data_IF_936424058831
#
_entry.id   IF_936424058831
#
_cell.length_a   1.000
_cell.length_b   1.000
_cell.length_c   1.000
_cell.angle_alpha   90.00
_cell.angle_beta   90.00
_cell.angle_gamma   90.00
#
_symmetry.space_group_name_H-M   'P 1'
#
loop_
_entity.id
_entity.type
_entity.pdbx_description
1 polymer ?
#
# COMPACT_ATOMS: atom_id res chain seq x y z
N UNK A 1 -13.06 -29.88 -2.87
CA UNK A 1 -11.63 -29.05 -3.25
C UNK A 1 -12.18 -28.70 -4.63
N UNK A 2 -12.11 -27.23 -4.77
CA UNK A 2 -12.71 -26.03 -6.17
C UNK A 2 -11.45 -26.31 -7.71
N UNK A 3 -10.11 -26.48 -7.21
CA UNK A 3 -9.48 -26.44 -8.01
C UNK A 3 -9.80 -26.91 -9.54
N UNK A 4 -10.52 -28.15 -9.99
CA UNK A 4 -10.78 -28.01 -11.00
C UNK A 4 -11.88 -26.61 -11.71
N UNK A 5 -12.80 -26.58 -11.05
CA UNK A 5 -13.64 -25.38 -11.44
C UNK A 5 -12.73 -24.21 -11.19
N UNK A 6 -12.03 -23.95 -10.12
CA UNK A 6 -11.42 -22.63 -10.56
C UNK A 6 -10.04 -22.86 -11.45
N UNK A 7 -9.70 -23.28 -11.81
CA UNK A 7 -8.77 -23.19 -13.28
C UNK A 7 -8.93 -22.90 -14.62
N UNK A 8 -10.73 -23.50 -14.37
CA UNK A 8 -11.47 -23.16 -15.63
C UNK A 8 -11.70 -21.76 -15.62
N UNK A 9 -12.28 -21.49 -14.46
CA UNK A 9 -13.04 -19.89 -14.23
C UNK A 9 -11.88 -19.31 -15.08
N UNK A 10 -10.81 -19.44 -14.04
CA UNK A 10 -9.68 -18.33 -14.12
C UNK A 10 -8.80 -18.10 -15.54
N UNK A 11 -8.76 -19.42 -15.97
CA UNK A 11 -8.73 -19.41 -17.61
C UNK A 11 -9.45 -18.73 -18.27
N UNK A 12 -11.11 -19.06 -18.60
CA UNK A 12 -11.79 -18.45 -19.19
C UNK A 12 -12.05 -16.91 -18.38
N UNK A 13 -11.76 -16.42 -17.64
CA UNK A 13 -11.72 -14.50 -17.17
C UNK A 13 -10.70 -13.89 -17.68
N UNK A 14 -9.31 -14.80 -17.70
CA UNK A 14 -7.91 -14.21 -18.69
C UNK A 14 -8.32 -14.28 -19.88
N UNK A 15 -9.48 -14.89 -20.90
CA UNK A 15 -9.54 -15.00 -22.35
C UNK A 15 -8.80 -16.04 -22.88
N UNK A 16 -8.39 -16.89 -22.10
CA UNK A 16 -7.40 -17.85 -22.52
C UNK A 16 -7.69 -18.82 -23.26
N UNK A 17 -7.25 -19.44 -24.17
CA UNK A 17 -7.58 -20.55 -24.45
C UNK A 17 -7.09 -22.29 -23.71
N UNK A 18 -7.32 -23.29 -23.95
CA UNK A 18 -6.54 -24.13 -23.09
C UNK A 18 -5.09 -23.94 -23.63
N UNK A 19 -4.75 -24.32 -24.80
CA UNK A 19 -3.40 -23.94 -25.04
C UNK A 19 -2.62 -22.74 -24.62
N UNK A 20 -3.21 -21.74 -24.73
CA UNK A 20 -2.41 -20.76 -24.47
C UNK A 20 -2.31 -20.74 -22.61
N UNK A 21 -3.14 -20.85 -22.03
CA UNK A 21 -2.78 -21.09 -20.65
C UNK A 21 -2.43 -22.17 -19.90
N UNK A 22 -1.89 -23.43 -21.08
CA UNK A 22 -1.10 -24.68 -20.47
C UNK A 22 0.06 -24.42 -20.84
N UNK A 23 0.34 -23.12 -22.00
CA UNK A 23 1.72 -22.60 -22.55
C UNK A 23 2.51 -21.48 -21.39
N UNK A 24 1.45 -20.70 -21.25
CA UNK A 24 1.69 -19.96 -19.85
C UNK A 24 2.62 -20.60 -18.48
N UNK A 25 1.42 -21.62 -18.01
CA UNK A 25 2.31 -22.58 -16.88
C UNK A 25 3.10 -23.54 -17.79
N UNK A 26 3.69 -23.46 -17.91
CA UNK A 26 4.42 -24.62 -18.92
C UNK A 26 4.25 -26.11 -18.69
N UNK A 27 3.01 -26.71 -19.41
CA UNK A 27 2.83 -27.87 -19.60
C UNK A 27 1.88 -28.19 -20.53
N UNK A 28 1.90 -29.49 -20.85
CA UNK A 28 0.94 -29.91 -22.22
C UNK A 28 -0.36 -29.84 -21.88
N UNK A 29 -1.02 -29.28 -22.89
CA UNK A 29 -2.71 -28.65 -23.38
C UNK A 29 -3.38 -29.88 -22.35
N UNK A 30 -3.10 -31.35 -23.09
CA UNK A 30 -4.14 -31.95 -22.53
C UNK A 30 -3.88 -32.35 -20.96
N UNK A 31 -2.49 -32.16 -20.51
CA UNK A 31 -2.61 -32.10 -18.94
C UNK A 31 -3.06 -31.12 -18.01
N UNK A 32 -3.49 -29.76 -18.61
CA UNK A 32 -4.37 -28.94 -18.13
C UNK A 32 -5.64 -29.21 -18.45
N UNK A 33 -6.07 -29.86 -19.55
CA UNK A 33 -7.17 -30.43 -19.58
C UNK A 33 -7.82 -31.27 -18.56
N UNK A 34 -7.04 -32.05 -18.65
CA UNK A 34 -7.15 -33.23 -17.23
C UNK A 34 -7.11 -32.27 -15.55
N UNK A 35 -6.81 -31.47 -15.49
CA UNK A 35 -6.77 -30.45 -14.38
C UNK A 35 -8.12 -29.54 -14.36
N UNK A 36 -8.41 -29.52 -15.38
CA UNK A 36 -10.16 -28.81 -15.53
C UNK A 36 -11.08 -29.55 -15.72
N UNK A 37 -10.66 -30.97 -15.86
CA UNK A 37 -11.89 -32.00 -15.76
C UNK A 37 -12.31 -32.53 -14.09
N UNK A 38 -10.83 -32.54 -13.49
CA UNK A 38 -11.07 -33.14 -12.38
C UNK A 38 -10.31 -34.84 -12.35
N UNK A 39 -9.72 -35.17 -13.39
CA UNK A 39 -9.35 -36.76 -14.01
C UNK A 39 -8.01 -36.74 -13.14
N UNK A 40 -6.93 -35.58 -12.93
CA UNK A 40 -5.62 -36.49 -12.06
C UNK A 40 -5.28 -34.07 -11.18
N UNK A 41 -4.67 -34.79 -10.34
CA UNK A 41 -4.39 -33.18 -9.83
C UNK A 41 -2.68 -32.75 -9.99
N UNK A 42 -2.73 -31.61 -10.03
CA UNK A 42 -1.07 -31.36 -10.00
C UNK A 42 -0.73 -31.33 -8.64
N UNK A 43 1.20 -31.57 -8.80
CA UNK A 43 1.64 -31.77 -7.84
C UNK A 43 2.03 -30.50 -7.20
N UNK A 44 2.45 -30.21 -5.80
CA UNK A 44 2.43 -28.97 -5.48
C UNK A 44 3.95 -28.29 -5.66
N UNK A 45 4.95 -28.37 -6.66
CA UNK A 45 5.67 -27.78 -7.56
C UNK A 45 4.56 -27.24 -8.18
N UNK A 46 3.89 -27.82 -9.20
CA UNK A 46 2.97 -27.14 -10.11
C UNK A 46 1.82 -26.24 -9.74
N UNK A 47 1.22 -26.54 -8.68
CA UNK A 47 0.08 -25.51 -8.35
C UNK A 47 0.89 -24.39 -7.80
N UNK A 48 2.13 -24.19 -7.59
CA UNK A 48 2.65 -23.08 -7.33
C UNK A 48 3.08 -22.20 -8.18
N UNK A 49 3.41 -22.61 -9.21
CA UNK A 49 3.38 -22.56 -10.61
C UNK A 49 2.44 -22.27 -11.62
N UNK A 50 1.47 -22.61 -10.92
CA UNK A 50 -0.25 -22.59 -11.61
C UNK A 50 -0.74 -20.95 -10.78
N UNK A 51 -0.57 -20.94 -9.33
CA UNK A 51 -0.88 -19.98 -8.71
C UNK A 51 -0.48 -18.65 -9.53
N UNK A 52 0.95 -18.69 -9.70
CA UNK A 52 1.88 -17.40 -9.72
C UNK A 52 1.40 -17.44 -11.53
N UNK A 53 1.15 -17.84 -12.11
CA UNK A 53 0.71 -17.92 -13.48
C UNK A 53 -0.82 -17.45 -13.45
N UNK A 54 -1.50 -17.70 -12.50
CA UNK A 54 -2.71 -16.80 -12.69
C UNK A 54 -2.84 -15.61 -11.44
N UNK A 55 -1.78 -15.36 -10.64
CA UNK A 55 -1.38 -14.46 -9.72
C UNK A 55 -2.59 -14.50 -8.30
N UNK A 56 -3.06 -15.72 -8.46
CA UNK A 56 -3.68 -16.33 -6.87
C UNK A 56 -3.10 -16.90 -6.21
N UNK A 57 -3.86 -16.84 -4.89
CA UNK A 57 -3.62 -17.40 -3.54
C UNK A 57 -4.19 -18.60 -3.68
N UNK A 58 -2.50 -20.03 -3.64
CA UNK A 58 -2.97 -21.53 -3.76
C UNK A 58 -4.39 -21.91 -2.42
N UNK A 59 -4.22 -21.16 -1.21
CA UNK A 59 -5.66 -21.69 -0.75
C UNK A 59 -6.54 -20.99 -1.15
N UNK A 60 -6.85 -20.15 -1.75
CA UNK A 60 -8.21 -19.60 -2.29
C UNK A 60 -8.12 -20.81 -3.63
N UNK A 61 -7.54 -20.71 -4.64
CA UNK A 61 -7.31 -22.01 -5.81
C UNK A 61 -7.93 -23.52 -4.97
N UNK A 62 -7.44 -24.02 -3.77
CA UNK A 62 -8.04 -25.15 -3.40
C UNK A 62 -9.24 -25.01 -2.65
N UNK A 63 -9.91 -23.70 -1.93
CA UNK A 63 -10.79 -24.15 -1.06
C UNK A 63 -11.81 -23.06 -0.95
N UNK A 64 -11.49 -22.10 -2.10
CA UNK A 64 -12.84 -21.36 -2.18
C UNK A 64 -13.40 -21.34 -3.57
N UNK A 65 -14.64 -21.21 -3.96
CA UNK A 65 -15.36 -21.24 -4.99
C UNK A 65 -14.96 -20.14 -5.80
N UNK A 66 -14.46 -19.44 -6.81
CA UNK A 66 -13.81 -18.33 -7.28
C UNK A 66 -15.16 -17.37 -8.09
N UNK A 67 -15.97 -18.35 -8.69
CA UNK A 67 -16.49 -17.64 -9.41
C UNK A 67 -17.79 -16.77 -8.66
N UNK A 68 -17.57 -17.38 -6.89
CA UNK A 68 -18.53 -16.28 -6.28
C UNK A 68 -17.32 -15.26 -6.03
N UNK A 69 -16.64 -14.98 -6.30
CA UNK A 69 -15.39 -13.71 -5.15
C UNK A 69 -15.35 -12.79 -5.98
N UNK A 70 -15.03 -11.69 -5.60
CA UNK A 70 -14.63 -10.56 -5.94
C UNK A 70 -13.17 -10.94 -6.54
N UNK A 71 -12.60 -10.22 -7.76
CA UNK A 71 -11.04 -10.53 -8.16
C UNK A 71 -10.00 -9.88 -6.63
N UNK A 72 -10.03 -9.23 -6.62
CA UNK A 72 -9.52 -9.04 -5.20
C UNK A 72 -9.31 -9.47 -3.87
N UNK A 73 -10.50 -10.21 -4.09
CA UNK A 73 -10.71 -11.86 -2.97
C UNK A 73 -9.60 -12.92 -3.37
N UNK A 74 -9.25 -12.67 -4.77
CA UNK A 74 -8.78 -14.36 -5.16
C UNK A 74 -7.06 -13.83 -5.75
N UNK A 75 -7.30 -12.44 -6.22
CA UNK A 75 -5.93 -12.34 -6.09
C UNK A 75 -4.43 -12.17 -5.43
N UNK A 76 -3.83 -12.97 -5.50
CA UNK A 76 -2.26 -13.18 -4.97
C UNK A 76 -1.79 -11.55 -4.73
N UNK A 77 -1.89 -10.60 -5.32
CA UNK A 77 -1.72 -9.41 -5.78
C UNK A 77 -2.21 -8.49 -3.97
N UNK A 78 -2.31 -9.04 -2.99
CA UNK A 78 -1.99 -8.71 -2.08
C UNK A 78 -0.91 -8.24 -1.36
N UNK A 79 -0.84 -7.06 -0.97
CA UNK A 79 0.26 -6.45 -0.31
C UNK A 79 0.79 -7.63 0.81
N UNK A 80 1.61 -8.22 0.70
CA UNK A 80 2.40 -8.99 1.17
C UNK A 80 3.36 -8.55 2.66
N UNK A 81 2.71 -8.76 3.57
CA UNK A 81 3.93 -8.64 4.67
C UNK A 81 4.66 -9.78 4.57
N UNK A 82 6.31 -10.09 4.88
CA UNK A 82 6.57 -10.98 4.18
C UNK A 82 7.72 -11.03 5.63
N UNK A 83 8.06 -9.82 6.35
CA UNK A 83 8.99 -9.88 7.53
C UNK A 83 8.19 -9.77 8.55
N UNK A 84 7.15 -10.59 9.33
CA UNK A 84 6.60 -10.07 10.89
C UNK A 84 7.87 -11.33 11.63
N UNK A 85 8.09 -10.35 12.79
CA UNK A 85 8.87 -10.96 14.09
C UNK A 85 7.13 -11.15 14.71
N UNK A 86 6.79 -12.14 14.81
CA UNK A 86 5.80 -12.56 15.81
C UNK A 86 6.85 -13.51 16.86
N UNK A 87 7.30 -12.66 17.95
CA UNK A 87 8.34 -13.04 18.93
C UNK A 87 6.45 -13.05 19.76
N UNK A 88 6.17 -13.96 20.27
CA UNK A 88 4.48 -14.00 21.03
C UNK A 88 4.79 -13.63 22.50
N UNK A 89 6.13 -13.63 22.97
CA UNK A 89 6.53 -12.97 24.10
C UNK A 89 6.45 -11.52 24.18
N UNK A 90 6.63 -10.95 22.94
CA UNK A 90 6.71 -9.13 22.97
C UNK A 90 5.76 -8.76 22.57
N UNK A 91 4.71 -9.26 23.57
CA UNK A 91 3.20 -8.29 22.96
C UNK A 91 3.52 -6.63 23.28
N UNK A 92 2.95 -5.84 21.65
CA UNK A 92 3.09 -4.51 22.88
C UNK A 92 4.33 -3.49 21.94
N UNK A 93 4.85 -4.40 21.22
CA UNK A 93 6.02 -3.87 20.33
C UNK A 93 6.43 -3.70 19.12
N UNK A 94 6.11 -2.15 19.00
CA UNK A 94 5.85 -1.67 17.07
C UNK A 94 7.52 -1.52 16.72
N UNK A 95 8.02 -1.57 15.41
CA UNK A 95 9.16 -1.51 14.68
C UNK A 95 8.90 -0.04 14.49
N UNK A 96 9.88 0.73 14.55
CA UNK A 96 9.84 2.64 14.20
C UNK A 96 10.48 2.55 13.01
N UNK A 97 10.60 3.30 11.67
CA UNK A 97 10.93 2.76 10.64
C UNK A 97 11.29 4.68 10.90
N UNK A 98 12.53 5.02 11.02
CA UNK A 98 13.23 6.16 10.53
C UNK A 98 13.30 6.75 9.22
N UNK A 99 13.53 8.25 9.46
CA UNK A 99 13.70 8.74 7.55
C UNK A 99 15.14 8.04 7.37
N UNK A 100 15.96 8.34 7.68
CA UNK A 100 17.42 7.72 7.75
C UNK A 100 17.65 6.14 7.38
N UNK A 101 16.53 5.39 8.04
CA UNK A 101 16.45 3.92 7.62
C UNK A 101 15.50 3.71 6.32
N UNK A 102 14.81 4.64 6.19
CA UNK A 102 13.91 4.48 4.81
C UNK A 102 13.86 4.02 3.41
N UNK A 103 15.78 4.21 3.27
CA UNK A 103 15.61 3.70 1.91
C UNK A 103 16.40 2.45 1.88
N UNK A 104 16.99 2.01 3.15
CA UNK A 104 17.52 0.83 3.70
C UNK A 104 16.10 -0.32 3.87
N UNK A 105 15.07 0.23 4.16
CA UNK A 105 13.74 -0.63 4.81
C UNK A 105 13.06 -1.11 3.41
N UNK A 106 13.30 -0.09 2.18
CA UNK A 106 12.54 -0.20 0.87
C UNK A 106 13.25 -1.71 0.19
N UNK A 107 14.54 -1.90 0.19
CA UNK A 107 15.34 -2.56 0.03
C UNK A 107 15.34 -4.26 0.98
N UNK A 108 14.93 -3.98 2.27
CA UNK A 108 15.08 -5.11 2.92
C UNK A 108 13.74 -5.23 4.35
N UNK A 109 13.08 -4.56 3.68
CA UNK A 109 11.24 -5.03 4.17
C UNK A 109 10.71 -6.39 4.27
N UNK A 110 11.17 -7.22 3.79
CA UNK A 110 10.74 -8.48 3.74
C UNK A 110 11.39 -9.18 4.57
N UNK A 111 12.95 -8.82 4.71
CA UNK A 111 13.68 -9.42 5.50
C UNK A 111 13.70 -9.51 6.93
N UNK A 112 13.46 -10.90 7.69
CA UNK A 112 13.16 -10.45 8.94
C UNK A 112 14.38 -10.26 10.01
N UNK A 113 15.63 -10.40 10.03
CA UNK A 113 16.82 -9.87 10.49
C UNK A 113 17.05 -8.39 10.44
N UNK A 114 16.63 -7.43 9.09
CA UNK A 114 16.57 -6.34 9.52
C UNK A 114 15.29 -5.92 10.03
N UNK A 115 14.57 -5.99 9.98
CA UNK A 115 13.14 -5.67 10.55
C UNK A 115 13.69 -5.69 12.04
N UNK A 116 13.98 -7.08 12.47
CA UNK A 116 14.48 -7.19 14.20
C UNK A 116 15.60 -6.27 15.06
N UNK A 117 16.35 -5.60 13.51
CA UNK A 117 17.19 -4.28 14.30
C UNK A 117 16.79 -3.06 14.23
N UNK A 118 15.24 -3.40 13.86
CA UNK A 118 14.60 -1.56 13.68
C UNK A 118 14.60 -1.19 15.31
N UNK A 119 14.60 0.29 15.84
CA UNK A 119 14.14 0.31 17.01
C UNK A 119 12.88 0.12 17.21
N UNK A 120 12.46 -0.11 18.37
CA UNK A 120 10.91 -1.07 19.27
C UNK A 120 10.54 0.53 19.61
N UNK A 121 9.27 0.36 19.59
CA UNK A 121 8.58 1.32 20.42
C UNK A 121 7.08 -0.05 21.35
N UNK A 122 7.03 0.82 22.51
CA UNK A 122 6.48 -0.20 23.31
C UNK A 122 5.04 0.37 23.88
N UNK A 123 4.09 -0.18 23.35
CA UNK A 123 2.73 -0.02 23.37
C UNK A 123 1.88 -0.87 23.72
N UNK A 124 1.60 -1.55 25.11
CA UNK A 124 0.66 -2.57 25.70
C UNK A 124 -0.48 -2.74 25.00
N UNK A 125 -1.27 -2.01 24.90
CA UNK A 125 -2.55 -1.61 24.54
C UNK A 125 -3.14 -1.89 23.11
N UNK A 126 -1.56 -2.14 22.45
CA UNK A 126 -2.16 -2.10 20.75
C UNK A 126 -1.67 -4.09 20.29
N UNK A 127 -2.48 -4.27 19.70
CA UNK A 127 -2.90 -5.82 19.76
C UNK A 127 -3.38 -5.76 18.14
N UNK A 128 -2.13 -6.81 17.70
CA UNK A 128 -2.24 -6.55 15.71
C UNK A 128 -0.71 -6.54 15.40
N UNK A 129 -0.89 -5.73 14.11
CA UNK A 129 0.32 -5.78 13.17
C UNK A 129 0.26 -4.35 13.18
N UNK A 130 0.96 -3.83 13.93
CA UNK A 130 1.53 -2.35 13.78
C UNK A 130 3.13 -1.75 13.54
N UNK A 131 3.16 -0.78 12.83
CA UNK A 131 4.29 -0.68 12.58
C UNK A 131 4.39 1.24 12.53
N UNK A 132 5.22 2.13 13.18
CA UNK A 132 5.98 2.93 13.41
C UNK A 132 6.86 3.76 12.41
N UNK A 133 6.13 5.06 12.20
CA UNK A 133 6.97 5.80 10.78
C UNK A 133 7.13 6.80 10.90
N UNK A 134 8.41 7.45 11.33
CA UNK A 134 8.99 8.93 11.59
C UNK A 134 8.50 9.59 10.12
N UNK A 135 7.43 10.65 10.64
CA UNK A 135 7.36 12.05 8.90
C UNK A 135 8.40 12.47 8.41
N UNK A 136 8.64 13.11 7.54
CA UNK A 136 9.55 14.02 6.50
C UNK A 136 8.98 14.76 6.11
N UNK A 137 9.26 16.27 5.97
CA UNK A 137 8.49 16.97 5.29
C UNK A 137 7.20 17.75 5.59
N UNK A 138 6.68 18.41 5.03
CA UNK A 138 5.40 19.06 5.28
C UNK A 138 4.32 18.92 5.09
N UNK A 139 4.08 17.92 3.62
CA UNK A 139 2.87 17.74 3.03
C UNK A 139 1.75 17.35 3.77
N UNK A 140 1.64 16.98 4.63
CA UNK A 140 0.43 16.28 5.38
C UNK A 140 0.12 17.58 6.90
N UNK A 141 0.38 18.61 6.50
CA UNK A 141 0.19 19.56 8.09
C UNK A 141 -1.19 19.35 8.37
N UNK A 142 -2.01 19.39 9.86
CA UNK A 142 -0.97 19.91 10.16
C UNK A 142 0.15 18.73 11.09
N UNK A 143 0.23 17.78 10.57
CA UNK A 143 0.96 16.44 10.97
C UNK A 143 2.66 17.29 10.81
N UNK A 144 2.72 17.26 12.26
CA UNK A 144 5.02 18.48 11.88
C UNK A 144 5.75 17.19 11.39
N UNK A 145 6.74 17.85 10.75
CA UNK A 145 8.01 16.92 10.74
C UNK A 145 8.90 16.11 11.60
N UNK A 146 9.43 15.10 11.89
CA UNK A 146 9.71 14.85 13.01
C UNK A 146 8.70 13.85 13.88
N UNK A 147 6.91 14.44 13.47
CA UNK A 147 6.57 12.98 13.84
C UNK A 147 6.12 11.76 13.53
N UNK A 148 5.79 10.32 14.96
CA UNK A 148 6.07 9.22 14.60
C UNK A 148 4.41 9.02 14.42
N UNK A 149 4.49 8.38 13.13
CA UNK A 149 2.72 7.71 13.23
C UNK A 149 3.04 6.48 13.45
N UNK A 150 1.48 5.87 14.06
CA UNK A 150 1.58 4.49 14.51
C UNK A 150 0.52 4.38 13.17
N UNK A 151 0.62 2.86 12.84
CA UNK A 151 -0.11 2.55 11.93
C UNK A 151 -0.64 0.93 11.99
N UNK A 152 -1.52 0.74 11.59
CA UNK A 152 -2.05 -0.58 11.16
C UNK A 152 -1.47 -1.04 9.50
N UNK A 153 -1.28 -2.13 9.80
CA UNK A 153 -1.28 -3.30 8.29
C UNK A 153 -2.48 -3.15 7.82
N UNK A 154 -2.44 -2.68 6.38
CA UNK A 154 -3.32 -3.02 5.55
C UNK A 154 -3.44 -4.45 4.69
N UNK A 155 -4.13 -5.36 4.72
CA UNK A 155 -3.87 -6.72 3.98
C UNK A 155 -4.45 -7.03 2.26
N UNK A 156 -5.06 -5.88 2.31
CA UNK A 156 -5.77 -5.95 1.03
C UNK A 156 -6.23 -4.44 1.08
N UNK A 157 -5.65 -4.00 -0.52
CA UNK A 157 -5.97 -2.83 -1.12
C UNK A 157 -7.63 -2.07 -1.12
N UNK A 158 -8.42 -3.00 -1.30
CA UNK A 158 -9.98 -2.98 -1.09
C UNK A 158 -10.32 -3.02 0.22
N UNK A 159 -9.50 -3.07 1.22
CA UNK A 159 -9.26 -2.78 2.67
C UNK A 159 -9.38 -1.09 2.88
N UNK A 160 -8.76 -0.14 1.81
CA UNK A 160 -8.43 1.47 2.09
C UNK A 160 -10.07 1.43 1.66
N UNK A 161 -10.25 2.66 3.14
CA UNK A 161 -11.28 3.83 3.11
C UNK A 161 -10.74 4.96 1.82
N UNK A 162 -11.08 5.53 1.39
CA UNK A 162 -11.31 6.82 0.65
C UNK A 162 -10.93 7.50 1.29
N UNK A 163 -10.35 8.93 1.48
CA UNK A 163 -9.67 10.04 1.92
C UNK A 163 -9.14 10.17 3.28
N UNK A 164 -9.05 8.34 3.73
CA UNK A 164 -8.33 8.55 5.04
C UNK A 164 -6.78 8.42 4.87
N UNK A 165 -5.86 8.39 6.02
CA UNK A 165 -4.39 8.66 6.10
C UNK A 165 -3.77 7.14 5.97
N UNK A 166 -2.83 7.14 4.72
CA UNK A 166 -2.24 6.22 5.14
C UNK A 166 -0.42 6.56 4.76
N UNK A 167 0.13 5.40 5.34
CA UNK A 167 1.52 5.29 5.04
C UNK A 167 1.37 4.35 3.59
N UNK A 168 2.70 4.60 2.49
CA UNK A 168 2.54 3.79 1.28
C UNK A 168 3.65 3.38 0.98
N UNK A 169 4.25 2.38 1.46
CA UNK A 169 5.98 1.97 0.75
C UNK A 169 5.53 0.99 -0.62
N UNK A 170 6.25 2.24 -1.34
CA UNK A 170 6.55 1.93 -2.63
C UNK A 170 7.77 2.05 -2.72
N UNK A 171 8.02 0.74 -4.58
CA UNK A 171 9.22 1.06 -5.19
C UNK A 171 10.10 2.67 -5.76
N UNK A 172 9.26 2.76 -6.42
CA UNK A 172 9.23 4.76 -6.95
C UNK A 172 9.81 5.51 -6.14
N UNK A 173 8.05 5.78 -5.12
CA UNK A 173 8.02 6.95 -4.35
C UNK A 173 8.73 6.45 -2.88
N UNK A 174 9.14 5.29 -2.38
CA UNK A 174 9.97 5.32 -0.96
C UNK A 174 9.09 4.99 -0.02
N UNK A 175 8.83 5.71 0.88
CA UNK A 175 7.51 5.40 2.29
C UNK A 175 6.94 7.10 2.09
N UNK A 176 5.75 7.32 1.92
CA UNK A 176 5.13 8.33 1.45
C UNK A 176 4.11 8.55 2.84
N UNK A 177 3.66 9.43 3.20
CA UNK A 177 2.35 9.47 4.30
C UNK A 177 1.62 10.41 3.48
N UNK A 178 -0.27 9.93 3.00
CA UNK A 178 -0.96 10.75 2.27
C UNK A 178 -1.93 10.18 1.88
N UNK A 179 -2.86 10.59 2.24
CA UNK A 179 -4.58 10.35 2.03
C UNK A 179 -5.05 9.62 0.72
N UNK A 180 -5.17 8.60 1.16
CA UNK A 180 -5.71 7.55 -0.29
C UNK A 180 -6.77 7.99 -1.05
N UNK A 181 -7.34 7.74 -2.12
CA UNK A 181 -8.10 7.26 -3.16
C UNK A 181 -8.38 5.96 -3.98
N UNK A 182 -8.66 5.00 -3.95
CA UNK A 182 -9.01 4.18 -4.85
C UNK A 182 -9.46 4.61 -6.11
N UNK A 183 -8.54 4.17 -7.52
CA UNK A 183 -8.72 4.04 -8.80
C UNK A 183 -8.87 2.55 -9.15
N UNK A 184 -9.89 1.75 -9.42
CA UNK A 184 -9.85 0.70 -9.62
C UNK A 184 -9.55 0.65 -11.45
N UNK A 185 -9.94 1.36 -11.99
CA UNK A 185 -10.89 1.60 -13.38
C UNK A 185 -9.03 1.64 -14.21
N UNK A 186 -7.90 2.27 -12.74
CA UNK A 186 -6.86 2.38 -13.98
C UNK A 186 -5.57 1.75 -13.00
N UNK A 187 -6.07 1.10 -11.80
CA UNK A 187 -5.33 -0.36 -10.59
C UNK A 187 -4.46 0.81 -10.31
N UNK A 188 -5.02 1.89 -9.72
CA UNK A 188 -3.62 2.33 -9.25
C UNK A 188 -4.48 2.97 -7.76
N UNK A 189 -3.60 4.07 -6.88
CA UNK A 189 -4.37 4.93 -5.71
C UNK A 189 -3.66 6.08 -6.26
N UNK A 190 -4.35 6.99 -5.75
CA UNK A 190 -4.16 8.37 -5.82
C UNK A 190 -3.99 8.73 -4.41
N UNK A 191 -2.58 9.32 -4.26
CA UNK A 191 -1.99 9.85 -3.47
C UNK A 191 -2.34 11.63 -3.11
N UNK A 192 -3.36 12.05 -1.78
CA UNK A 192 -3.41 12.96 -2.01
C UNK A 192 -2.99 13.95 -0.36
N UNK A 193 -2.07 14.84 -0.62
CA UNK A 193 -1.39 15.84 0.33
C UNK A 193 -2.48 16.50 1.01
N UNK A 194 -2.07 16.79 2.66
CA UNK A 194 -3.30 17.77 3.56
C UNK A 194 -2.57 19.07 2.76
N UNK A 195 -1.35 19.40 2.61
CA UNK A 195 -1.01 20.79 2.11
C UNK A 195 -1.25 20.76 0.72
N UNK A 196 -2.02 21.69 0.52
CA UNK A 196 -2.46 22.16 -1.31
C UNK A 196 -1.19 22.04 -1.87
N UNK A 197 0.17 22.71 -1.78
CA UNK A 197 1.40 23.16 -2.27
C UNK A 197 1.54 21.56 -3.40
N UNK A 198 1.48 20.30 -2.74
CA UNK A 198 1.87 19.18 -3.41
C UNK A 198 0.64 18.85 -4.12
N UNK A 199 1.09 18.37 -5.21
CA UNK A 199 0.13 17.66 -6.40
C UNK A 199 -0.06 16.73 -6.25
N UNK A 200 -1.21 16.15 -6.22
CA UNK A 200 -2.34 14.96 -6.42
C UNK A 200 -1.18 13.81 -7.28
N UNK A 201 -0.52 12.91 -7.16
CA UNK A 201 -0.09 12.19 -7.82
C UNK A 201 -0.54 10.49 -7.24
N UNK A 202 -0.56 9.66 -8.97
CA UNK A 202 -0.58 8.77 -9.01
C UNK A 202 0.44 7.44 -8.95
N UNK A 203 0.18 6.39 -7.80
CA UNK A 203 0.60 5.30 -7.46
C UNK A 203 0.17 3.84 -8.34
N UNK A 204 0.39 3.41 -9.36
CA UNK A 204 0.58 2.08 -9.17
C UNK A 204 0.50 0.77 -8.73
N UNK A 205 -0.99 -0.07 -8.48
CA UNK A 205 -1.18 -1.15 -7.69
C UNK A 205 0.55 -1.87 -7.67
N UNK A 206 0.98 -2.38 -8.74
CA UNK A 206 1.94 -3.04 -9.07
C UNK A 206 3.69 -2.29 -8.40
N UNK A 207 3.24 -0.95 -7.90
CA UNK A 207 4.76 -0.72 -7.49
C UNK A 207 4.31 -0.73 -5.92
N UNK A 208 3.30 -0.32 -5.26
CA UNK A 208 2.78 -0.46 -4.26
C UNK A 208 3.45 -1.93 -3.51
N UNK A 209 4.10 -1.84 -2.18
CA UNK A 209 4.71 -3.32 -1.55
C UNK A 209 4.24 -3.16 -0.55
N UNK A 210 3.82 -2.01 0.64
CA UNK A 210 3.08 -2.22 1.70
C UNK A 210 2.06 -1.07 1.88
N UNK A 211 0.95 -1.14 2.69
CA UNK A 211 0.25 0.06 2.71
C UNK A 211 -0.40 -0.31 4.25
N UNK A 212 -0.33 0.96 5.34
CA UNK A 212 -0.38 0.82 6.38
C UNK A 212 -1.33 1.98 6.68
N UNK A 213 -2.66 1.33 7.67
CA UNK A 213 -3.82 2.52 7.92
C UNK A 213 -3.23 3.30 9.31
N UNK A 214 -3.45 4.51 9.08
CA UNK A 214 -3.00 5.48 10.61
C UNK A 214 -3.82 5.16 11.36
N UNK A 215 -3.23 4.92 12.74
CA UNK A 215 -3.90 4.68 14.06
C UNK A 215 -4.11 5.80 14.81
N UNK A 216 -2.83 6.25 15.02
CA UNK A 216 -2.27 7.17 16.11
C UNK A 216 -1.22 7.62 15.75
N UNK A 217 -0.64 8.89 16.51
CA UNK A 217 0.90 9.43 15.99
C UNK A 217 1.22 10.00 17.42
N UNK A 218 2.49 10.45 17.78
CA UNK A 218 3.44 10.76 18.85
C UNK A 218 4.28 12.21 17.66
N UNK A 219 3.49 13.52 18.82
CA UNK A 219 4.22 14.65 18.50
C UNK A 219 5.10 15.06 19.37
N UNK A 220 6.27 15.28 19.08
CA UNK A 220 7.57 15.87 20.21
C UNK A 220 7.28 17.69 20.22
N UNK A 221 6.47 18.33 19.16
CA UNK A 221 6.26 19.58 19.29
C UNK A 221 4.76 20.16 20.17
N UNK A 222 5.27 20.67 20.49
CA UNK A 222 3.69 21.01 21.71
C UNK A 222 2.87 21.93 20.11
N UNK A 223 1.73 21.17 20.38
CA UNK A 223 0.51 21.79 19.21
C UNK A 223 0.71 23.82 19.42
N UNK A 224 0.83 24.03 18.44
CA UNK A 224 0.84 25.88 18.65
C UNK A 224 -0.70 26.40 18.79
N UNK A 225 -0.70 26.43 20.26
CA UNK A 225 -2.09 26.42 21.06
C UNK A 225 -3.78 27.35 20.68
N UNK A 226 -3.61 27.59 19.34
CA UNK A 226 -4.87 28.36 19.06
C UNK A 226 -4.55 28.06 17.00
N UNK A 227 -5.89 27.43 16.77
CA UNK A 227 -6.58 27.66 15.56
C UNK A 227 -6.40 28.90 15.31
N UNK A 228 -6.14 29.97 16.02
CA UNK A 228 -6.23 31.26 15.57
C UNK A 228 -5.03 31.53 14.93
N UNK A 229 -4.20 30.91 15.50
CA UNK A 229 -2.36 31.66 14.92
C UNK A 229 -2.42 30.81 13.48
N UNK A 230 -3.21 29.73 13.36
CA UNK A 230 -2.55 28.75 12.24
C UNK A 230 -3.12 29.30 11.25
N UNK A 231 -4.38 29.74 11.17
CA UNK A 231 -5.22 30.40 10.31
C UNK A 231 -4.65 31.93 10.07
N UNK A 232 -4.02 32.54 10.61
CA UNK A 232 -3.52 33.74 10.21
C UNK A 232 -1.99 33.62 9.93
N UNK A 233 -1.46 32.80 10.25
CA UNK A 233 -0.16 32.11 9.82
C UNK A 233 -0.60 31.66 8.05
N UNK A 234 -1.31 31.35 7.89
CA UNK A 234 -1.44 30.79 6.29
C UNK A 234 -2.49 31.90 5.70
N UNK A 235 -3.28 33.16 6.38
CA UNK A 235 -3.70 34.24 5.56
C UNK A 235 -2.52 35.00 5.53
N UNK A 236 -1.74 35.37 6.22
CA UNK A 236 -0.23 35.85 6.28
C UNK A 236 0.43 35.50 4.80
N UNK A 237 0.87 34.51 4.71
CA UNK A 237 1.41 33.99 3.77
C UNK A 237 0.33 34.02 2.17
N UNK A 238 -0.98 34.07 1.87
CA UNK A 238 -1.88 33.97 1.44
C UNK A 238 -1.70 35.27 0.84
N UNK A 239 -1.90 36.59 1.56
CA UNK A 239 -1.41 38.35 1.47
C UNK A 239 -0.24 38.21 1.01
N UNK A 240 0.41 37.68 1.34
CA UNK A 240 2.08 37.80 0.71
C UNK A 240 1.82 37.43 -0.84
N UNK A 241 2.02 36.25 -1.04
CA UNK A 241 1.03 35.93 -2.22
C UNK A 241 0.60 36.35 -3.51
N UNK A 242 -0.70 36.88 -2.89
CA UNK A 242 -1.36 37.82 -3.55
C UNK A 242 -0.98 39.64 -3.92
N UNK A 243 -0.05 40.19 -2.61
CA UNK A 243 0.67 41.32 -3.12
C UNK A 243 1.60 41.03 -3.83
N UNK A 244 2.35 39.62 -3.98
CA UNK A 244 3.45 39.46 -4.88
C UNK A 244 3.25 39.36 -6.53
N UNK A 245 1.85 39.26 -6.25
CA UNK A 245 1.11 38.35 -8.03
C UNK A 245 0.69 39.79 -7.98
N UNK A 246 -0.03 40.98 -7.78
CA UNK A 246 -0.56 41.99 -7.51
C UNK A 246 0.72 42.87 -8.52
N UNK A 247 1.91 43.29 -8.03
CA UNK A 247 3.36 43.89 -8.12
C UNK A 247 3.57 43.32 -9.53
N UNK A 248 3.09 42.04 -9.45
CA UNK A 248 3.85 41.29 -10.96
C UNK A 248 2.92 41.39 -12.06
N UNK A 249 1.80 41.71 -11.98
CA UNK A 249 0.71 42.16 -12.97
C UNK A 249 0.46 43.46 -12.86
N UNK A 250 0.84 44.35 -12.06
CA UNK A 250 0.54 45.77 -12.25
C UNK A 250 2.04 46.55 -13.32
N UNK A 251 3.22 45.96 -13.01
CA UNK A 251 4.31 46.52 -13.03
C UNK A 251 4.58 46.56 -14.65
N UNK A 252 3.70 45.07 -14.93
CA UNK A 252 3.67 45.15 -16.67
C UNK A 252 2.76 45.36 -17.33
N UNK A 253 1.80 46.45 -16.81
CA UNK A 253 0.84 47.10 -17.16
C UNK A 253 1.18 48.44 -17.33
N UNK A 254 2.58 49.32 -16.75
CA UNK A 254 2.94 50.87 -17.06
C UNK A 254 4.04 50.64 -17.99
N UNK A 255 4.49 49.53 -18.46
CA UNK A 255 5.53 49.83 -19.03
C UNK A 255 5.20 49.11 -21.03
N UNK A 256 3.90 49.46 -21.23
CA UNK A 256 3.44 49.74 -22.54
C UNK A 256 2.78 51.03 -23.16
#
# INVERSE_FOLDING_TARGET
MFLAQNLRFLRQKMEYSQAQAADKIGIPRTTLGDYERGHTEPDMALLIKIAKAYEVQIEALLTRKMDKLSWDEVSSKNVKILAMTIDQKEKGNIELVRTKAAAGYLDNFQDPEFVSELPRLHFPALQGFYRAFEIEGDSMLPMEPGSIVICKYVERLNEIKNDEPYIVVSQRDGVVYKRLQLNPAQQALMCISDNIQYPVFQLNYEDVREVWEYHAHLAFTEPKTSFENWNEDRMGDIQKKVTELHKHYIGKSEGN
#
